data_IF_698635972045
#
_entry.id   IF_698635972045
#
_cell.length_a   1.000
_cell.length_b   1.000
_cell.length_c   1.000
_cell.angle_alpha   90.00
_cell.angle_beta   90.00
_cell.angle_gamma   90.00
#
_symmetry.space_group_name_H-M   'P 1'
#
loop_
_entity.id
_entity.type
_entity.pdbx_description
1 polymer ?
#
# COMPACT_ATOMS: atom_id res chain seq x y z
N UNK A 1 5.65 1.44 -6.93
CA UNK A 1 6.74 1.45 -7.00
C UNK A 1 7.19 3.17 -7.55
N UNK A 2 7.46 4.30 -6.80
CA UNK A 2 7.72 5.25 -7.59
C UNK A 2 7.78 6.45 -6.44
N UNK A 3 8.43 7.17 -6.74
CA UNK A 3 9.40 8.29 -5.30
C UNK A 3 8.09 8.97 -4.99
N UNK A 4 8.72 9.56 -3.76
CA UNK A 4 7.85 9.94 -3.04
C UNK A 4 7.61 11.55 -3.80
N UNK A 5 6.42 11.94 -3.48
CA UNK A 5 6.08 13.67 -4.03
C UNK A 5 6.09 13.29 -5.68
N UNK A 6 5.45 12.42 -6.01
CA UNK A 6 5.19 12.08 -7.73
C UNK A 6 3.95 11.43 -8.05
N UNK A 7 3.17 11.76 -8.79
CA UNK A 7 2.43 10.88 -9.44
C UNK A 7 0.98 11.93 -10.75
N UNK A 8 0.31 11.23 -10.83
CA UNK A 8 -0.10 11.60 -12.43
C UNK A 8 -1.86 11.67 -12.70
N UNK A 9 -2.34 12.32 -13.27
CA UNK A 9 -3.65 12.40 -13.56
C UNK A 9 -4.15 12.31 -14.75
N UNK A 10 -4.73 11.38 -15.16
CA UNK A 10 -5.46 10.90 -16.69
C UNK A 10 -6.37 11.56 -17.03
N UNK A 11 -6.70 12.71 -17.83
CA UNK A 11 -8.26 13.26 -17.82
C UNK A 11 -8.69 12.76 -19.04
N UNK A 12 -10.16 12.30 -19.09
CA UNK A 12 -10.56 11.51 -19.93
C UNK A 12 -11.37 12.81 -21.25
N UNK A 13 -11.06 12.92 -22.67
CA UNK A 13 -11.57 13.92 -23.45
C UNK A 13 -12.99 14.10 -23.33
N UNK A 14 -12.85 15.26 -23.30
CA UNK A 14 -13.99 16.51 -23.36
C UNK A 14 -14.53 17.09 -22.24
N UNK A 15 -13.33 16.55 -20.91
CA UNK A 15 -13.32 17.14 -19.54
C UNK A 15 -12.55 18.38 -19.26
N UNK A 16 -13.24 19.46 -19.00
CA UNK A 16 -12.26 20.46 -18.68
C UNK A 16 -11.76 20.56 -16.95
N UNK A 17 -11.08 20.53 -16.63
CA UNK A 17 -10.57 20.72 -15.47
C UNK A 17 -9.69 22.36 -15.18
N UNK A 18 -10.25 23.12 -14.57
CA UNK A 18 -9.61 24.23 -13.98
C UNK A 18 -8.59 24.04 -13.12
N UNK A 19 -7.29 25.25 -13.48
CA UNK A 19 -6.16 25.25 -12.81
C UNK A 19 -6.47 25.45 -11.36
N UNK A 20 -6.02 24.33 -10.30
CA UNK A 20 -5.99 24.56 -8.73
C UNK A 20 -4.51 25.38 -8.09
N UNK A 21 -3.73 25.24 -8.81
CA UNK A 21 -2.22 26.12 -8.02
C UNK A 21 -1.64 26.90 -9.53
N UNK A 22 -1.70 27.69 -8.92
CA UNK A 22 -0.69 29.41 -10.15
C UNK A 22 0.60 29.44 -9.79
N UNK A 23 1.27 29.12 -10.86
CA UNK A 23 2.96 29.83 -10.59
C UNK A 23 3.46 30.00 -12.06
N UNK A 24 5.02 30.26 -12.29
CA UNK A 24 5.46 30.26 -13.22
C UNK A 24 5.91 28.65 -13.96
N UNK A 25 5.20 28.51 -15.19
CA UNK A 25 5.54 27.83 -15.81
C UNK A 25 7.19 27.55 -16.51
N UNK A 26 7.93 28.00 -16.45
CA UNK A 26 8.79 28.11 -17.52
C UNK A 26 8.92 27.95 -18.63
N UNK A 27 7.79 28.70 -19.63
CA UNK A 27 7.54 28.05 -21.15
C UNK A 27 7.00 29.59 -21.29
N UNK A 28 5.93 30.17 -20.38
CA UNK A 28 5.27 31.28 -20.17
C UNK A 28 5.50 32.60 -19.70
N UNK A 29 7.01 32.60 -19.24
CA UNK A 29 7.33 33.28 -17.95
C UNK A 29 6.64 35.08 -17.76
N UNK A 30 5.94 35.39 -19.40
CA UNK A 30 5.64 36.83 -19.33
C UNK A 30 4.27 37.37 -18.91
N UNK A 31 3.33 35.62 -19.31
CA UNK A 31 1.80 35.41 -18.75
C UNK A 31 1.15 35.52 -17.39
N UNK A 32 0.38 36.96 -17.07
CA UNK A 32 0.29 37.20 -15.85
C UNK A 32 -0.91 35.48 -15.32
N UNK A 33 -1.48 34.84 -16.47
CA UNK A 33 -2.22 33.97 -15.85
C UNK A 33 -1.87 32.57 -16.66
N UNK A 34 -2.16 31.32 -16.01
CA UNK A 34 -1.79 30.38 -15.80
C UNK A 34 -2.26 29.88 -17.21
N UNK A 35 -1.62 29.18 -17.89
CA UNK A 35 -2.04 28.48 -20.02
C UNK A 35 -3.22 27.76 -19.08
N UNK A 36 -3.61 28.13 -20.36
CA UNK A 36 -4.95 27.30 -20.73
C UNK A 36 -5.01 25.73 -21.68
N UNK A 37 -3.36 25.40 -22.09
CA UNK A 37 -3.41 24.21 -23.32
C UNK A 37 -3.06 23.57 -21.94
N UNK A 38 -3.14 22.61 -22.34
CA UNK A 38 -2.69 20.82 -21.69
C UNK A 38 -0.71 20.73 -22.09
N UNK A 39 -0.06 19.88 -20.79
CA UNK A 39 -0.37 20.07 -20.03
C UNK A 39 -0.38 20.82 -19.13
N UNK A 40 0.42 21.64 -19.32
CA UNK A 40 0.97 23.12 -18.81
C UNK A 40 0.30 23.75 -18.03
N UNK A 41 -1.52 23.61 -18.47
CA UNK A 41 -2.31 24.26 -17.41
C UNK A 41 -2.22 23.66 -15.86
N UNK A 42 -2.03 22.46 -15.76
CA UNK A 42 -2.13 21.83 -14.64
C UNK A 42 -0.71 22.18 -13.62
N UNK A 43 0.12 22.46 -14.21
CA UNK A 43 1.36 22.40 -14.21
C UNK A 43 2.38 23.62 -13.59
N UNK A 44 2.30 24.04 -12.17
CA UNK A 44 2.58 25.32 -11.32
C UNK A 44 3.77 25.10 -10.94
N UNK A 45 4.51 25.97 -11.10
CA UNK A 45 6.12 25.71 -10.75
C UNK A 45 6.88 25.17 -12.24
N UNK A 46 8.33 24.96 -10.98
CA UNK A 46 9.01 24.02 -11.62
C UNK A 46 8.57 22.86 -11.47
N UNK A 47 8.75 21.73 -12.52
CA UNK A 47 9.34 20.24 -12.27
C UNK A 47 9.77 19.52 -11.71
N UNK A 48 9.29 18.54 -10.78
CA UNK A 48 9.93 18.02 -10.29
C UNK A 48 10.79 16.49 -11.64
N UNK A 49 11.43 17.07 -11.95
CA UNK A 49 11.93 16.62 -13.34
C UNK A 49 12.63 15.14 -12.46
N UNK A 50 13.64 14.97 -11.33
CA UNK A 50 14.17 13.92 -10.90
C UNK A 50 12.87 12.36 -10.80
N UNK A 51 12.11 13.24 -9.88
CA UNK A 51 10.71 12.43 -9.50
C UNK A 51 10.43 11.86 -10.58
N UNK A 52 9.93 12.52 -11.59
CA UNK A 52 8.91 12.30 -13.15
C UNK A 52 9.77 11.29 -13.40
N UNK A 53 11.52 11.27 -13.89
CA UNK A 53 12.21 10.02 -13.98
C UNK A 53 11.88 9.07 -13.84
N UNK A 54 12.52 8.76 -12.24
CA UNK A 54 11.97 8.00 -11.11
C UNK A 54 11.01 7.16 -11.29
N UNK A 55 10.10 7.83 -11.68
CA UNK A 55 8.40 7.62 -11.82
C UNK A 55 8.33 6.34 -12.97
N UNK A 56 9.01 7.09 -14.23
CA UNK A 56 9.09 6.24 -15.65
C UNK A 56 9.84 5.24 -15.52
N UNK A 57 11.02 5.08 -14.33
CA UNK A 57 11.31 3.95 -14.35
C UNK A 57 10.76 3.11 -13.65
N UNK A 58 9.90 3.29 -12.48
CA UNK A 58 9.12 2.18 -11.86
C UNK A 58 8.19 1.72 -12.99
N UNK A 59 7.74 2.47 -13.57
CA UNK A 59 6.91 1.63 -14.67
C UNK A 59 7.37 1.16 -15.72
N UNK A 60 8.57 1.12 -16.04
CA UNK A 60 9.39 0.39 -17.04
C UNK A 60 9.35 -0.88 -16.01
N UNK A 61 10.11 -0.65 -15.27
CA UNK A 61 10.00 -2.12 -14.12
C UNK A 61 8.48 -2.85 -13.96
N UNK A 62 7.42 -2.01 -13.95
CA UNK A 62 6.59 -3.16 -13.43
C UNK A 62 6.06 -3.82 -15.39
N UNK A 63 6.52 -3.11 -16.61
CA UNK A 63 6.15 -3.52 -17.70
C UNK A 63 7.06 -5.06 -17.65
N UNK A 64 8.50 -4.60 -17.38
CA UNK A 64 9.38 -5.60 -17.77
C UNK A 64 9.31 -6.98 -16.30
N UNK A 65 8.37 -6.61 -15.62
CA UNK A 65 7.90 -8.20 -14.78
C UNK A 65 6.96 -8.43 -14.92
N UNK A 66 6.13 -8.30 -16.37
CA UNK A 66 5.12 -8.76 -17.01
C UNK A 66 3.91 -7.92 -16.54
N UNK A 67 3.35 -6.91 -16.03
CA UNK A 67 2.94 -5.88 -16.21
C UNK A 67 1.90 -5.64 -14.60
N UNK A 68 1.10 -5.33 -14.27
CA UNK A 68 0.04 -5.19 -12.49
C UNK A 68 -0.65 -6.68 -12.92
N UNK A 69 -1.23 -7.22 -13.47
CA UNK A 69 -1.78 -7.98 -13.83
C UNK A 69 -0.76 -9.51 -12.67
N UNK A 70 0.72 -9.97 -13.09
CA UNK A 70 1.63 -10.57 -13.26
C UNK A 70 2.19 -10.50 -11.39
N UNK A 71 2.37 -9.06 -11.21
CA UNK A 71 2.82 -8.65 -9.97
C UNK A 71 1.63 -8.59 -9.03
N UNK A 72 0.49 -8.12 -9.45
CA UNK A 72 -1.24 -8.74 -8.65
C UNK A 72 -1.45 -10.29 -8.30
N UNK A 73 -1.13 -10.92 -9.10
CA UNK A 73 -1.14 -12.36 -9.02
C UNK A 73 -0.21 -12.96 -8.38
N UNK A 74 1.52 -13.18 -7.99
CA UNK A 74 2.51 -13.15 -6.83
C UNK A 74 2.10 -12.19 -5.19
N UNK A 75 1.58 -11.25 -5.26
CA UNK A 75 0.83 -10.66 -4.01
C UNK A 75 0.35 -11.29 -3.79
N UNK A 76 -0.47 -11.73 -4.54
CA UNK A 76 -1.79 -12.69 -4.34
C UNK A 76 -1.55 -14.47 -3.36
N UNK A 77 -0.81 -14.43 -4.59
CA UNK A 77 -0.32 -16.45 -3.73
C UNK A 77 0.67 -16.08 -2.47
N UNK A 78 1.07 -15.20 -2.19
CA UNK A 78 1.88 -14.77 -1.08
C UNK A 78 0.65 -14.55 0.05
N UNK A 79 -0.21 -13.58 -0.18
CA UNK A 79 -1.11 -13.65 0.85
C UNK A 79 -2.19 -14.53 1.13
N UNK A 80 -2.75 -15.50 -0.04
CA UNK A 80 -3.34 -17.00 0.14
C UNK A 80 -2.57 -17.57 0.81
N UNK A 81 -1.56 -18.12 0.54
CA UNK A 81 -0.28 -18.79 1.29
C UNK A 81 -0.23 -18.44 3.18
N UNK A 82 0.04 -17.15 2.99
CA UNK A 82 -0.28 -16.46 4.58
C UNK A 82 -1.28 -17.26 4.89
N UNK A 83 -2.81 -16.28 4.64
CA UNK A 83 -3.92 -16.67 5.02
C UNK A 83 -4.33 -18.35 5.28
N UNK A 84 -3.98 -18.88 4.79
CA UNK A 84 -3.95 -20.35 4.54
C UNK A 84 -3.16 -21.00 6.02
N UNK A 85 -2.15 -20.65 6.00
CA UNK A 85 -1.20 -20.98 7.11
C UNK A 85 -1.65 -20.39 8.73
N UNK A 86 -2.35 -19.18 8.63
CA UNK A 86 -2.55 -18.32 9.82
C UNK A 86 -4.26 -18.94 10.31
N UNK A 87 -4.82 -19.27 9.47
CA UNK A 87 -6.23 -19.26 9.93
C UNK A 87 -5.99 -20.73 10.69
N UNK A 88 -5.64 -21.53 10.95
CA UNK A 88 -5.34 -22.57 11.48
C UNK A 88 -4.54 -22.39 12.92
N UNK A 89 -4.58 -21.60 13.24
CA UNK A 89 -3.64 -20.53 14.11
C UNK A 89 -4.54 -21.11 15.99
N UNK A 90 -4.43 -21.28 16.44
CA UNK A 90 -5.49 -21.28 17.81
C UNK A 90 -5.05 -19.33 18.14
N UNK A 91 -6.33 -18.80 18.10
CA UNK A 91 -5.94 -17.62 18.93
C UNK A 91 -5.72 -16.54 18.14
N UNK A 92 -5.70 -16.68 16.85
CA UNK A 92 -5.90 -15.81 15.90
C UNK A 92 -7.02 -15.49 15.79
N UNK A 93 -7.65 -13.99 15.47
CA UNK A 93 -8.70 -13.38 14.91
C UNK A 93 -8.49 -12.95 13.84
N UNK A 94 -8.67 -12.98 12.28
CA UNK A 94 -9.11 -12.62 11.16
C UNK A 94 -9.80 -11.64 10.89
N UNK A 95 -9.16 -10.47 9.97
CA UNK A 95 -10.23 -9.49 9.75
C UNK A 95 -10.13 -9.06 8.04
N UNK A 96 -11.51 -8.98 7.67
CA UNK A 96 -11.78 -8.83 5.90
C UNK A 96 -12.47 -9.78 4.91
N UNK A 97 -12.67 -9.57 4.17
CA UNK A 97 -13.87 -10.76 3.01
C UNK A 97 -12.59 -11.36 2.46
N UNK A 98 -12.68 -12.29 2.95
CA UNK A 98 -12.01 -13.04 2.34
C UNK A 98 -12.15 -14.13 1.44
N UNK A 99 -13.70 -13.78 1.14
CA UNK A 99 -14.35 -14.78 -0.07
C UNK A 99 -14.45 -14.44 -1.25
N UNK A 100 -13.90 -12.49 -1.31
CA UNK A 100 -13.97 -11.62 -2.20
C UNK A 100 -12.77 -12.38 -3.28
N UNK A 101 -13.46 -12.42 -4.77
CA UNK A 101 -12.09 -12.85 -5.80
C UNK A 101 -11.08 -12.13 -6.15
N UNK A 102 -11.58 -10.44 -5.96
CA UNK A 102 -10.36 -9.98 -6.10
C UNK A 102 -10.27 -8.81 -5.15
N UNK A 103 -9.13 -8.83 -4.31
CA UNK A 103 -8.74 -8.11 -3.27
C UNK A 103 -7.28 -7.45 -3.12
N UNK A 104 -6.99 -7.00 -2.80
CA UNK A 104 -5.77 -6.56 -2.23
C UNK A 104 -4.20 -7.37 -1.01
N UNK A 105 -3.28 -7.88 -1.35
CA UNK A 105 -2.69 -8.40 -0.77
C UNK A 105 -1.84 -8.11 0.55
N UNK A 106 -3.37 -8.07 1.28
CA UNK A 106 -3.05 -7.44 3.07
C UNK A 106 -3.87 -8.56 3.81
N UNK A 107 -3.38 -8.99 5.15
CA UNK A 107 -3.90 -9.29 5.68
C UNK A 107 -4.16 -8.95 7.31
N UNK A 108 -4.97 -8.66 8.01
CA UNK A 108 -5.48 -8.12 9.45
C UNK A 108 -5.57 -9.22 10.44
N UNK A 109 -4.69 -8.99 11.50
CA UNK A 109 -5.27 -10.00 12.35
C UNK A 109 -5.03 -9.60 14.05
N UNK A 110 -5.46 -10.03 14.46
CA UNK A 110 -4.87 -10.15 15.97
C UNK A 110 -4.37 -11.68 16.65
N UNK A 111 -4.22 -11.98 17.79
CA UNK A 111 -3.58 -12.71 18.25
C UNK A 111 -4.13 -12.61 20.01
N UNK A 112 -4.84 -13.25 20.26
CA UNK A 112 -5.44 -13.24 21.68
C UNK A 112 -6.19 -11.86 21.68
N UNK A 113 -5.71 -11.83 23.20
CA UNK A 113 -6.28 -10.03 23.38
C UNK A 113 -4.95 -9.23 23.68
N UNK A 114 -3.72 -9.52 22.73
CA UNK A 114 -2.72 -8.88 22.79
C UNK A 114 -2.72 -7.64 22.25
N UNK A 115 -2.53 -6.55 22.80
CA UNK A 115 -2.46 -5.17 21.92
C UNK A 115 -1.65 -5.36 20.83
N UNK A 116 -2.06 -4.74 19.59
CA UNK A 116 -1.04 -5.08 18.20
C UNK A 116 0.14 -4.37 18.16
N UNK A 117 0.42 -3.15 18.80
CA UNK A 117 1.63 -3.14 19.28
C UNK A 117 2.54 -3.87 19.76
N UNK A 118 2.61 -4.59 20.75
CA UNK A 118 3.62 -5.58 21.42
C UNK A 118 3.83 -6.60 20.32
N UNK A 119 2.21 -7.14 19.55
CA UNK A 119 2.90 -8.33 18.67
C UNK A 119 3.81 -7.58 17.38
N UNK A 120 3.70 -6.40 16.85
CA UNK A 120 4.62 -6.29 16.32
C UNK A 120 5.93 -5.85 16.56
N UNK A 121 5.61 -5.24 17.66
CA UNK A 121 7.56 -4.97 18.74
C UNK A 121 7.72 -6.61 18.43
N UNK A 122 7.20 -7.59 19.33
CA UNK A 122 7.89 -8.94 19.36
C UNK A 122 8.05 -9.66 17.68
N UNK A 123 7.24 -9.69 16.78
CA UNK A 123 7.76 -9.51 15.38
C UNK A 123 8.82 -9.29 14.84
N UNK A 124 9.48 -8.04 15.06
CA UNK A 124 10.29 -7.50 14.90
C UNK A 124 11.53 -7.49 15.60
N UNK A 125 11.50 -7.91 17.08
CA UNK A 125 12.97 -8.14 18.07
C UNK A 125 12.86 -9.71 17.54
N UNK A 126 12.02 -10.29 17.34
CA UNK A 126 12.38 -12.06 17.49
C UNK A 126 12.66 -12.40 15.90
N UNK A 127 11.94 -11.81 14.81
CA UNK A 127 12.16 -12.54 13.50
C UNK A 127 12.67 -11.22 12.25
N UNK A 128 12.41 -9.82 12.72
CA UNK A 128 13.02 -9.47 12.12
C UNK A 128 11.74 -8.79 11.04
N UNK A 129 10.32 -9.02 11.83
CA UNK A 129 9.12 -8.88 10.63
C UNK A 129 8.14 -7.56 10.99
N UNK A 130 8.51 -7.05 9.67
CA UNK A 130 7.91 -5.52 9.79
C UNK A 130 6.68 -5.57 9.27
N UNK A 131 5.63 -5.10 10.44
CA UNK A 131 4.27 -5.09 10.39
C UNK A 131 3.77 -3.75 10.58
N UNK A 132 2.23 -3.53 10.45
CA UNK A 132 1.72 -1.73 10.91
C UNK A 132 1.13 -2.34 11.48
N UNK A 133 0.71 -1.98 13.59
CA UNK A 133 0.11 -2.40 14.16
C UNK A 133 -1.21 -0.97 14.09
N UNK A 134 -1.98 -1.19 15.21
CA UNK A 134 -2.81 -0.09 15.40
C UNK A 134 -4.58 0.20 14.28
N UNK A 135 -4.80 1.62 13.89
CA UNK A 135 -6.03 2.07 13.87
C UNK A 135 -5.85 2.02 12.41
N UNK A 136 -4.91 2.29 11.57
CA UNK A 136 -4.44 2.43 10.25
C UNK A 136 -5.47 3.70 9.48
N UNK A 137 -5.61 4.60 10.06
CA UNK A 137 -6.14 5.72 10.32
C UNK A 137 -7.65 5.33 9.51
N UNK A 138 -8.07 4.56 9.90
CA UNK A 138 -9.57 3.75 9.87
C UNK A 138 -10.30 3.69 11.01
N UNK A 139 -10.54 5.20 11.94
CA UNK A 139 -11.68 4.94 13.08
C UNK A 139 -12.84 4.28 13.08
N UNK A 140 -13.67 4.51 11.71
CA UNK A 140 -15.08 4.03 11.45
C UNK A 140 -14.69 2.66 10.97
N UNK A 141 -14.23 1.84 10.59
CA UNK A 141 -13.47 0.55 10.51
C UNK A 141 -13.38 0.15 12.05
N UNK A 142 -12.40 0.16 12.82
CA UNK A 142 -12.23 -0.11 14.04
C UNK A 142 -13.69 -0.27 14.67
N UNK A 143 -14.02 0.85 14.48
CA UNK A 143 -15.48 1.15 15.45
C UNK A 143 -16.19 -0.16 14.97
N UNK A 144 -16.31 -0.33 13.83
CA UNK A 144 -17.24 -1.39 13.03
C UNK A 144 -16.86 -3.18 13.27
N UNK A 145 -15.87 -3.07 13.37
CA UNK A 145 -14.76 -4.22 13.64
C UNK A 145 -15.09 -4.99 15.35
N UNK A 146 -15.16 -3.57 16.10
CA UNK A 146 -14.73 -3.57 17.99
C UNK A 146 -13.28 -4.02 18.20
N UNK A 147 -12.36 -3.31 17.13
CA UNK A 147 -11.06 -3.21 17.76
C UNK A 147 -10.68 -2.02 18.14
N UNK A 148 -11.53 -0.91 18.36
CA UNK A 148 -10.69 0.41 18.40
C UNK A 148 -9.66 0.42 19.66
N UNK A 149 -9.69 -0.68 20.55
CA UNK A 149 -8.67 -0.80 22.02
C UNK A 149 -7.70 -1.38 21.66
N UNK A 150 -7.70 -2.59 20.90
CA UNK A 150 -6.57 -3.36 20.58
C UNK A 150 -5.69 -3.07 19.41
N UNK A 151 -6.34 -2.13 18.39
CA UNK A 151 -6.15 -2.55 17.01
C UNK A 151 -6.00 -3.46 16.39
N UNK A 152 -5.15 -3.46 15.28
CA UNK A 152 -5.07 -4.77 14.27
C UNK A 152 -3.70 -4.71 13.77
N UNK A 153 -3.06 -5.88 13.47
CA UNK A 153 -1.62 -6.11 13.08
C UNK A 153 -2.21 -6.19 11.59
N UNK A 154 -1.10 -5.74 10.91
CA UNK A 154 -1.78 -5.72 9.49
C UNK A 154 -0.21 -6.11 8.29
N UNK A 155 -0.55 -7.45 8.24
CA UNK A 155 0.90 -7.40 6.76
C UNK A 155 0.17 -7.30 5.57
N UNK A 156 1.19 -6.88 4.53
CA UNK A 156 1.43 -5.84 3.60
C UNK A 156 2.03 -6.84 2.78
N UNK A 157 1.91 -7.75 1.51
CA UNK A 157 2.92 -8.37 0.86
C UNK A 157 2.94 -7.71 -0.23
N UNK A 158 4.36 -7.79 -1.00
CA UNK A 158 4.59 -6.72 -2.12
C UNK A 158 5.70 -7.86 -2.49
N UNK A 159 5.71 -7.14 -4.83
CA UNK A 159 6.24 -8.12 -5.25
C UNK A 159 7.60 -8.77 -4.84
N UNK A 160 8.24 -8.01 -3.95
CA UNK A 160 9.92 -8.52 -3.15
C UNK A 160 9.62 -9.29 -2.45
N UNK A 161 8.73 -10.04 -1.79
CA UNK A 161 8.39 -10.95 -0.38
C UNK A 161 7.92 -12.19 -1.15
N UNK A 162 8.69 -13.29 -0.15
CA UNK A 162 8.99 -14.53 -0.92
C UNK A 162 8.24 -15.54 -0.26
N UNK A 163 8.09 -16.62 -0.83
CA UNK A 163 7.37 -17.84 -0.07
C UNK A 163 8.13 -18.16 1.76
N UNK A 164 9.32 -17.99 1.56
CA UNK A 164 10.29 -18.39 3.09
C UNK A 164 9.66 -17.14 4.04
N UNK A 165 9.60 -15.89 3.21
CA UNK A 165 9.39 -14.72 4.23
C UNK A 165 7.87 -15.37 5.00
N UNK A 166 7.12 -15.28 4.17
CA UNK A 166 5.51 -15.96 4.85
C UNK A 166 5.80 -16.81 5.34
N UNK A 167 6.46 -18.10 5.08
CA UNK A 167 6.35 -19.70 6.15
C UNK A 167 7.19 -19.32 7.30
N UNK A 168 7.75 -17.87 7.28
CA UNK A 168 8.88 -17.42 8.67
C UNK A 168 7.42 -16.68 9.36
N UNK A 169 6.45 -15.93 8.73
CA UNK A 169 6.07 -15.12 9.37
C UNK A 169 4.73 -15.94 10.30
N UNK A 170 4.48 -17.09 9.44
CA UNK A 170 3.34 -18.12 9.89
C UNK A 170 4.11 -18.63 11.37
N UNK A 171 5.34 -19.17 11.18
CA UNK A 171 5.59 -20.03 12.17
C UNK A 171 6.23 -18.89 13.61
N UNK A 172 6.45 -17.61 13.19
CA UNK A 172 6.11 -16.45 14.28
C UNK A 172 5.08 -16.55 14.92
N UNK A 173 4.28 -16.29 13.71
CA UNK A 173 2.50 -16.32 14.56
C UNK A 173 2.09 -17.42 15.59
N UNK A 174 2.52 -18.55 15.06
CA UNK A 174 2.61 -19.76 15.85
C UNK A 174 3.21 -19.62 17.27
N UNK A 175 4.41 -19.51 17.48
CA UNK A 175 5.14 -19.06 18.58
C UNK A 175 4.72 -18.14 19.53
N UNK A 176 3.99 -16.83 18.91
CA UNK A 176 3.72 -15.70 19.56
C UNK A 176 1.84 -16.20 19.97
N UNK A 177 1.34 -17.18 19.54
CA UNK A 177 0.00 -17.59 20.05
C UNK A 177 -0.28 -18.70 21.32
N UNK A 178 0.98 -19.18 21.43
CA UNK A 178 0.88 -20.83 22.15
C UNK A 178 1.27 -20.32 23.33
#
# INVERSE_FOLDING_TARGET
MGPQGTGGLAVAEGIDVAPWAMGGTGVHSFDELQPLEWPTRLEAGTLNGHGIAGLSTGLDFIEAQGGVEAIAAHERSLAERFLAGVREIPGIALYGAFDQPVRSAIVSLNVADIVSAEISDALMQGWGIATRPGAHCAPLMHRALGTERQGVVRFSFGYFNTDEEVDTAIDALCDLAC
#
